data_IF_435606048252
#
_entry.id   IF_435606048252
#
_cell.length_a   1.000
_cell.length_b   1.000
_cell.length_c   1.000
_cell.angle_alpha   90.00
_cell.angle_beta   90.00
_cell.angle_gamma   90.00
#
_symmetry.space_group_name_H-M   'P 1'
#
loop_
_entity.id
_entity.type
_entity.pdbx_description
1 polymer ?
#
# COMPACT_ATOMS: atom_id res chain seq x y z
N UNK A 1 -10.54 -20.89 -5.64
CA UNK A 1 -9.65 -21.13 -4.43
C UNK A 1 -8.47 -19.87 -5.24
N UNK A 2 -8.49 -18.37 -5.36
CA UNK A 2 -7.31 -17.94 -5.19
C UNK A 2 -6.07 -17.70 -4.75
N UNK A 3 -5.32 -18.21 -4.77
CA UNK A 3 -4.00 -18.69 -4.18
C UNK A 3 -3.67 -16.68 -3.44
N UNK A 4 -3.66 -16.43 -2.38
CA UNK A 4 -4.19 -15.31 -2.14
C UNK A 4 -1.92 -15.20 -1.61
N UNK A 5 -1.50 -14.07 -2.38
CA UNK A 5 -0.56 -13.37 -2.42
C UNK A 5 0.08 -12.93 -1.12
N UNK A 6 -0.28 -13.38 -0.26
CA UNK A 6 0.02 -13.26 1.25
C UNK A 6 1.58 -13.23 1.41
N UNK A 7 2.18 -12.50 1.06
CA UNK A 7 3.80 -12.19 1.15
C UNK A 7 3.99 -12.48 3.02
N UNK A 8 3.87 -13.94 3.64
CA UNK A 8 4.06 -13.80 4.74
C UNK A 8 5.93 -13.97 4.61
N UNK A 9 6.73 -13.76 6.09
CA UNK A 9 7.72 -14.18 5.97
C UNK A 9 8.15 -15.42 5.87
N UNK A 10 9.06 -15.75 4.76
CA UNK A 10 9.47 -16.85 4.87
C UNK A 10 9.59 -18.38 6.04
N UNK A 11 9.05 -19.17 5.88
CA UNK A 11 9.09 -19.95 7.40
C UNK A 11 7.79 -19.61 8.68
N UNK A 12 7.18 -18.65 7.97
CA UNK A 12 6.19 -18.52 9.44
C UNK A 12 4.75 -18.64 8.29
N UNK A 13 3.61 -19.10 9.61
CA UNK A 13 2.46 -19.29 9.15
C UNK A 13 1.74 -17.99 9.14
N UNK A 14 0.20 -17.93 9.14
CA UNK A 14 -0.89 -16.84 9.35
C UNK A 14 -1.06 -16.59 10.69
N UNK A 15 -1.02 -17.91 11.51
CA UNK A 15 -1.03 -17.48 12.70
C UNK A 15 0.30 -17.25 13.73
N UNK A 16 1.07 -17.07 12.96
CA UNK A 16 2.24 -16.65 13.71
C UNK A 16 2.23 -14.71 13.27
N UNK A 17 1.73 -14.33 12.34
CA UNK A 17 1.47 -12.62 11.74
C UNK A 17 0.13 -12.51 13.00
N UNK A 18 -0.81 -13.30 13.06
CA UNK A 18 -1.66 -12.54 14.15
C UNK A 18 -0.99 -12.89 15.35
N UNK A 19 -0.29 -13.48 15.80
CA UNK A 19 -0.02 -13.86 17.30
C UNK A 19 1.30 -12.46 17.17
N UNK A 20 1.86 -11.94 16.68
CA UNK A 20 2.63 -11.09 16.12
C UNK A 20 3.77 -11.84 16.65
N UNK A 21 4.33 -12.63 15.96
CA UNK A 21 6.10 -13.23 15.99
C UNK A 21 6.73 -13.36 14.95
N UNK A 22 5.88 -12.37 13.54
CA UNK A 22 6.62 -11.94 12.68
C UNK A 22 7.58 -10.64 13.43
N UNK A 23 8.77 -10.57 13.65
CA UNK A 23 9.27 -9.01 13.90
C UNK A 23 10.29 -8.71 13.12
N UNK A 24 10.79 -9.00 12.01
CA UNK A 24 11.38 -8.81 11.53
C UNK A 24 11.53 -9.08 9.27
N UNK A 25 12.46 -8.44 9.08
CA UNK A 25 12.01 -7.89 7.30
C UNK A 25 12.30 -9.50 6.83
N UNK A 26 12.02 -9.53 5.62
CA UNK A 26 12.48 -10.93 5.12
C UNK A 26 13.73 -10.31 4.18
N UNK A 27 14.63 -11.81 4.55
CA UNK A 27 16.09 -11.54 3.68
C UNK A 27 15.66 -10.87 2.27
N UNK A 28 16.95 -9.90 2.36
CA UNK A 28 16.95 -9.25 0.96
C UNK A 28 16.27 -8.17 0.86
N UNK A 29 15.50 -8.22 1.81
CA UNK A 29 14.37 -6.79 1.82
C UNK A 29 15.47 -5.36 1.95
N UNK A 30 15.19 -4.43 1.20
CA UNK A 30 15.66 -3.30 1.25
C UNK A 30 14.67 -1.83 1.70
N UNK A 31 15.24 -1.26 2.91
CA UNK A 31 14.34 0.03 3.32
C UNK A 31 14.46 1.12 2.00
N UNK A 32 13.09 1.28 1.66
CA UNK A 32 12.67 2.63 0.64
C UNK A 32 12.84 3.61 1.38
N UNK A 33 13.50 4.64 0.48
CA UNK A 33 13.79 5.97 0.54
C UNK A 33 12.85 6.92 0.61
N UNK A 34 12.17 6.85 2.00
CA UNK A 34 10.54 7.60 1.88
C UNK A 34 10.88 9.87 1.55
N UNK A 35 11.34 9.87 0.42
CA UNK A 35 11.18 11.17 -0.71
C UNK A 35 10.01 11.76 -0.38
N UNK A 36 8.84 11.34 -0.15
CA UNK A 36 7.86 12.19 0.00
C UNK A 36 8.00 12.86 1.77
N UNK A 37 8.97 12.57 2.72
CA UNK A 37 9.22 12.90 3.36
C UNK A 37 10.66 14.12 3.68
N UNK A 38 10.64 14.24 2.51
CA UNK A 38 12.14 15.19 1.89
C UNK A 38 13.17 14.13 2.22
N UNK A 39 13.51 12.44 2.67
CA UNK A 39 14.68 11.97 2.54
C UNK A 39 15.38 11.90 1.13
N UNK A 40 16.26 12.03 1.20
CA UNK A 40 17.00 12.20 0.16
C UNK A 40 17.63 10.46 -0.56
N UNK A 41 17.94 10.32 -1.43
CA UNK A 41 18.16 8.91 -2.29
C UNK A 41 19.53 9.43 -2.60
N UNK A 42 20.59 8.62 -2.07
CA UNK A 42 21.58 8.73 -2.82
C UNK A 42 22.34 7.96 -4.22
N UNK A 43 21.13 7.55 -4.73
CA UNK A 43 20.88 6.62 -6.28
C UNK A 43 20.97 8.17 -6.76
N UNK A 44 21.19 8.24 -8.54
CA UNK A 44 20.41 8.59 -9.60
C UNK A 44 19.21 8.45 -9.63
N UNK A 45 18.73 9.35 -9.91
CA UNK A 45 17.22 9.27 -10.34
C UNK A 45 17.00 8.80 -11.66
N UNK A 46 16.29 7.01 -11.52
CA UNK A 46 15.79 6.79 -12.93
C UNK A 46 14.92 7.66 -12.87
N UNK A 47 14.81 8.58 -13.94
CA UNK A 47 13.31 8.85 -14.58
C UNK A 47 12.86 7.62 -15.46
N UNK A 48 11.68 7.30 -14.34
CA UNK A 48 11.00 6.60 -14.81
C UNK A 48 9.66 7.42 -15.53
N UNK A 49 9.83 7.77 -16.78
CA UNK A 49 8.07 8.28 -17.16
C UNK A 49 7.35 7.59 -17.38
N UNK A 50 6.55 8.07 -16.13
CA UNK A 50 5.10 8.21 -15.96
C UNK A 50 4.56 9.04 -17.08
N UNK A 51 4.69 8.11 -18.43
CA UNK A 51 3.84 8.60 -18.83
C UNK A 51 2.25 8.61 -18.80
N UNK A 52 1.67 9.79 -18.59
CA UNK A 52 0.28 10.04 -18.07
C UNK A 52 -0.49 9.51 -19.18
N UNK A 53 -0.71 8.40 -19.61
CA UNK A 53 -1.91 7.46 -20.43
C UNK A 53 -2.90 7.19 -18.93
N UNK A 54 -3.73 8.38 -18.83
CA UNK A 54 -4.87 8.44 -18.36
C UNK A 54 -4.98 6.99 -17.88
N UNK A 55 -5.14 6.72 -16.66
CA UNK A 55 -5.66 6.13 -16.08
C UNK A 55 -6.22 7.05 -15.49
N UNK A 56 -8.21 7.17 -16.55
CA UNK A 56 -9.04 7.83 -16.19
C UNK A 56 -9.68 7.96 -14.43
N UNK A 57 -9.31 8.88 -13.96
CA UNK A 57 -10.11 8.86 -12.73
C UNK A 57 -11.64 8.26 -12.58
N UNK A 58 -11.14 7.05 -11.87
CA UNK A 58 -12.66 6.44 -11.55
C UNK A 58 -12.98 7.68 -11.07
N UNK A 59 -14.53 7.58 -11.56
CA UNK A 59 -15.53 9.17 -11.18
C UNK A 59 -15.71 8.77 -9.67
N UNK A 60 -15.38 10.32 -9.08
CA UNK A 60 -15.34 10.00 -7.65
C UNK A 60 -16.96 9.44 -7.47
N UNK A 61 -16.93 8.49 -6.45
CA UNK A 61 -18.50 8.39 -6.48
C UNK A 61 -18.95 9.08 -5.69
N UNK A 62 -19.51 9.63 -6.05
CA UNK A 62 -20.56 10.61 -5.68
C UNK A 62 -21.08 10.18 -4.17
N UNK A 63 -20.70 10.99 -3.01
CA UNK A 63 -21.25 10.70 -1.80
C UNK A 63 -22.79 10.97 -1.62
N UNK A 64 -23.60 9.87 -1.85
CA UNK A 64 -24.93 10.20 -1.62
C UNK A 64 -25.30 10.81 -0.58
N UNK A 65 -26.08 12.24 -0.27
CA UNK A 65 -26.18 12.65 0.79
C UNK A 65 -27.56 12.18 1.36
N UNK A 66 -27.04 11.07 2.98
CA UNK A 66 -27.99 10.58 3.79
C UNK A 66 -29.11 11.65 3.87
N UNK A 67 -30.20 12.04 4.04
CA UNK A 67 -30.93 12.84 3.80
C UNK A 67 -31.49 12.65 5.89
N UNK A 68 -30.80 13.78 6.23
CA UNK A 68 -30.48 14.18 7.83
C UNK A 68 -32.14 14.13 7.87
N UNK A 69 -32.83 13.53 7.81
CA UNK A 69 -34.37 13.67 8.86
C UNK A 69 -34.52 14.51 9.68
N UNK A 70 -35.11 15.99 9.22
CA UNK A 70 -36.04 16.90 10.59
C UNK A 70 -36.58 16.05 11.57
N UNK A 71 -36.00 15.81 12.74
CA UNK A 71 -36.29 15.80 14.00
C UNK A 71 -37.28 16.94 14.26
N UNK A 72 -38.69 16.81 14.01
CA UNK A 72 -40.07 17.65 14.65
C UNK A 72 -39.88 17.28 15.93
#
# INVERSE_FOLDING_TARGET
MVDSPHAIFPGMDEGDYYRGLVTEAAPGTVRQVATSKGEKTDEEPVTVEHTAAAVSSGTPHEATPMDRGAAS
#
